data_IF_593122716991
#
_entry.id   IF_593122716991
#
_cell.length_a   1.000
_cell.length_b   1.000
_cell.length_c   1.000
_cell.angle_alpha   90.00
_cell.angle_beta   90.00
_cell.angle_gamma   90.00
#
_symmetry.space_group_name_H-M   'P 1'
#
loop_
_entity.id
_entity.type
_entity.pdbx_description
1 polymer ?
#
# COMPACT_ATOMS: atom_id res chain seq x y z
N UNK A 1 14.92 -1.00 5.25
CA UNK A 1 13.80 -1.33 5.44
C UNK A 1 13.50 -3.08 5.38
N UNK A 2 12.79 -3.19 5.81
CA UNK A 2 12.23 -5.06 5.06
C UNK A 2 10.31 -4.94 4.25
N UNK A 3 10.53 -5.56 3.33
CA UNK A 3 9.50 -5.63 2.11
C UNK A 3 9.20 -7.13 2.01
N UNK A 4 8.02 -7.60 2.16
CA UNK A 4 7.19 -8.58 2.09
C UNK A 4 5.76 -8.61 1.27
N UNK A 5 5.34 -9.52 0.75
CA UNK A 5 3.73 -9.76 0.43
C UNK A 5 2.98 -10.67 0.91
N UNK A 6 1.97 -10.71 1.01
CA UNK A 6 0.83 -11.36 2.06
C UNK A 6 -0.51 -11.30 0.74
N UNK A 7 -1.37 -12.01 1.54
CA UNK A 7 -2.34 -12.20 0.99
C UNK A 7 -4.10 -12.04 2.13
N UNK A 8 -4.62 -11.39 2.10
CA UNK A 8 -6.13 -11.45 2.83
C UNK A 8 -7.00 -11.80 2.78
N UNK A 9 -8.28 -12.49 3.40
CA UNK A 9 -9.40 -13.00 2.54
C UNK A 9 -9.88 -14.49 2.69
N UNK A 10 -10.56 -14.69 2.55
CA UNK A 10 -11.36 -16.44 2.56
C UNK A 10 -10.39 -16.89 1.85
N UNK A 11 -9.72 -18.53 2.34
CA UNK A 11 -8.96 -19.21 1.44
C UNK A 11 -10.33 -19.93 1.09
N UNK A 12 -10.64 -19.95 -0.73
CA UNK A 12 -11.16 -21.06 -1.09
C UNK A 12 -10.63 -22.60 -0.93
N UNK A 13 -11.59 -23.18 -0.44
CA UNK A 13 -11.37 -24.72 -0.13
C UNK A 13 -10.53 -25.68 -1.26
N UNK A 14 -9.72 -25.77 -1.25
CA UNK A 14 -8.86 -26.89 -2.16
C UNK A 14 -7.88 -26.74 -2.54
N UNK A 15 -7.18 -25.27 -2.79
CA UNK A 15 -5.75 -25.21 -3.91
C UNK A 15 -4.85 -24.57 -2.62
N UNK A 16 -3.60 -25.18 -2.37
CA UNK A 16 -2.33 -24.43 -1.73
C UNK A 16 -1.83 -23.12 -3.07
N UNK A 17 -1.49 -22.31 -3.04
CA UNK A 17 -0.88 -21.64 -3.61
C UNK A 17 -1.29 -20.15 -3.83
N UNK A 18 -0.44 -19.19 -4.82
CA UNK A 18 -0.91 -17.92 -5.56
C UNK A 18 -1.79 -17.70 -6.58
N UNK A 19 -3.24 -17.39 -6.60
CA UNK A 19 -4.06 -17.97 -7.15
C UNK A 19 -5.64 -18.17 -6.94
N UNK A 20 -5.78 -17.64 -5.55
CA UNK A 20 -7.05 -18.25 -4.88
C UNK A 20 -7.67 -16.60 -4.52
N UNK A 21 -8.98 -16.77 -4.66
CA UNK A 21 -9.38 -15.17 -4.12
C UNK A 21 -9.45 -14.17 -3.26
N UNK A 22 -8.02 -14.78 -2.21
CA UNK A 22 -7.81 -13.91 -1.64
C UNK A 22 -7.24 -12.52 -2.60
N UNK A 23 -7.48 -11.29 -1.77
CA UNK A 23 -6.79 -9.96 -2.32
C UNK A 23 -5.05 -10.01 -2.06
N UNK A 24 -4.51 -10.06 -3.24
CA UNK A 24 -2.87 -10.13 -2.68
C UNK A 24 -2.38 -8.69 -2.44
N UNK A 25 -1.56 -8.31 -1.27
CA UNK A 25 -1.30 -7.18 -0.52
C UNK A 25 0.36 -7.18 -0.41
N UNK A 26 1.16 -5.96 -1.04
CA UNK A 26 2.59 -5.79 -0.43
C UNK A 26 2.34 -4.89 0.28
N UNK A 27 3.29 -5.09 1.26
CA UNK A 27 3.76 -4.37 2.51
C UNK A 27 5.68 -3.97 2.89
N UNK A 28 5.57 -2.91 3.30
CA UNK A 28 7.17 -2.03 3.14
C UNK A 28 7.16 -1.69 5.25
N UNK A 29 7.88 -2.38 5.68
CA UNK A 29 8.32 -1.38 6.98
C UNK A 29 9.92 -1.12 7.19
N UNK A 30 10.17 0.38 7.85
CA UNK A 30 10.75 1.17 7.77
C UNK A 30 11.16 1.76 9.92
N UNK A 31 12.14 2.35 9.37
CA UNK A 31 12.05 3.20 10.37
C UNK A 31 12.40 4.78 9.94
N UNK A 32 11.42 5.89 10.16
CA UNK A 32 11.69 6.73 9.53
C UNK A 32 13.41 7.45 9.98
N UNK A 33 14.25 9.01 9.36
CA UNK A 33 15.29 9.12 10.08
C UNK A 33 15.27 10.01 11.52
N UNK A 34 13.80 10.12 12.03
CA UNK A 34 13.56 10.28 13.23
C UNK A 34 13.79 9.33 14.29
N UNK A 35 13.97 7.71 13.99
CA UNK A 35 13.61 6.89 14.71
C UNK A 35 12.46 6.19 14.64
N UNK A 36 11.10 6.84 14.41
CA UNK A 36 9.93 6.41 14.38
C UNK A 36 9.40 5.29 12.97
N UNK A 37 8.77 4.59 13.46
CA UNK A 37 8.47 3.15 12.94
C UNK A 37 7.70 3.47 11.87
N UNK A 38 7.49 3.19 10.38
CA UNK A 38 6.54 3.27 9.21
C UNK A 38 6.65 2.07 8.63
N UNK A 39 5.00 2.58 7.98
CA UNK A 39 4.97 1.24 7.35
C UNK A 39 4.03 1.85 6.10
N UNK A 40 3.62 0.87 5.22
CA UNK A 40 3.35 1.17 4.13
C UNK A 40 2.66 -0.18 3.44
N UNK A 41 1.14 -0.61 3.36
CA UNK A 41 0.10 -1.64 2.80
C UNK A 41 -0.39 -0.91 1.79
N UNK A 42 -0.61 -1.56 0.60
CA UNK A 42 -0.68 -1.79 -0.66
C UNK A 42 -2.01 -2.75 -1.27
N UNK A 43 -2.94 -2.82 -1.56
CA UNK A 43 -3.59 -3.66 -2.49
C UNK A 43 -2.32 -3.85 -3.87
N UNK A 44 -2.92 -5.29 -3.91
CA UNK A 44 -1.87 -5.49 -5.74
C UNK A 44 -3.53 -6.16 -6.48
N UNK A 45 -2.76 -6.24 -7.68
CA UNK A 45 -3.49 -7.46 -8.42
C UNK A 45 -2.79 -8.62 -8.56
N UNK A 46 -1.32 -8.48 -8.33
CA UNK A 46 -0.39 -9.81 -8.23
C UNK A 46 0.46 -9.76 -7.38
N UNK A 47 1.77 -10.26 -7.23
CA UNK A 47 2.86 -9.91 -6.32
C UNK A 47 4.05 -10.14 -7.55
N UNK A 48 3.71 -9.63 -8.88
CA UNK A 48 4.79 -9.54 -9.90
C UNK A 48 5.81 -9.02 -9.72
N UNK A 49 6.92 -8.81 -10.49
CA UNK A 49 7.71 -7.56 -10.65
C UNK A 49 7.14 -6.11 -10.78
N UNK A 50 6.02 -6.13 -11.68
CA UNK A 50 5.36 -5.15 -11.85
C UNK A 50 4.87 -4.17 -11.08
N UNK A 51 4.23 -5.13 -10.25
CA UNK A 51 3.16 -4.63 -8.95
C UNK A 51 4.43 -4.04 -7.81
N UNK A 52 5.24 -4.76 -7.87
CA UNK A 52 6.44 -4.71 -6.56
C UNK A 52 7.39 -3.66 -7.33
N UNK A 53 7.60 -2.95 -8.52
CA UNK A 53 8.20 -1.85 -9.38
C UNK A 53 7.08 -0.39 -8.85
N UNK A 54 6.00 -0.47 -8.98
CA UNK A 54 4.91 0.71 -8.51
C UNK A 54 4.84 0.82 -7.11
N UNK A 55 4.96 -0.73 -6.45
CA UNK A 55 5.01 -0.03 -4.74
C UNK A 55 6.04 0.13 -4.95
N UNK A 56 7.01 0.11 -4.92
CA UNK A 56 8.87 0.93 -4.89
C UNK A 56 8.73 1.92 -5.41
N UNK A 57 8.19 2.30 -6.50
CA UNK A 57 8.38 4.03 -6.70
C UNK A 57 7.54 4.58 -5.98
N UNK A 58 6.35 4.22 -5.54
CA UNK A 58 5.41 4.79 -4.71
C UNK A 58 5.45 5.52 -3.40
N UNK A 59 6.18 4.38 -2.49
CA UNK A 59 6.19 4.19 -1.61
C UNK A 59 7.96 4.09 -0.55
N UNK A 60 8.68 3.72 -1.44
CA UNK A 60 9.69 3.23 -0.86
C UNK A 60 11.23 4.48 -1.30
N UNK A 61 12.00 4.68 -0.38
CA UNK A 61 13.25 5.54 -0.60
C UNK A 61 14.08 4.89 -1.55
N UNK A 62 14.60 5.66 -2.50
CA UNK A 62 15.17 4.61 -3.11
C UNK A 62 17.12 4.58 -2.69
N UNK A 63 17.18 5.09 -1.59
CA UNK A 63 18.29 5.92 -0.88
C UNK A 63 18.58 4.34 -0.05
N UNK A 64 17.28 3.89 0.24
CA UNK A 64 17.17 2.69 1.28
C UNK A 64 17.68 1.76 0.86
N UNK A 65 18.38 0.59 1.84
CA UNK A 65 18.76 -0.64 1.86
C UNK A 65 16.69 -1.38 2.28
N UNK A 66 17.12 -2.69 1.07
CA UNK A 66 15.29 -3.14 1.57
C UNK A 66 15.91 -4.78 1.48
N UNK A 67 15.68 -5.07 3.07
CA UNK A 67 15.40 -6.63 2.91
C UNK A 67 14.15 -7.43 2.49
N UNK A 68 14.53 -8.56 2.29
CA UNK A 68 13.17 -9.31 1.70
C UNK A 68 13.39 -10.54 1.34
N UNK A 69 12.38 -11.72 0.90
CA UNK A 69 12.44 -12.66 0.94
C UNK A 69 12.76 -12.99 -0.02
N UNK A 70 13.69 -13.68 -0.55
CA UNK A 70 14.18 -14.37 -2.14
C UNK A 70 13.18 -14.71 -3.08
N UNK A 71 12.10 -14.00 -3.50
CA UNK A 71 11.13 -14.10 -3.98
C UNK A 71 11.55 -13.46 -5.22
N UNK A 72 10.91 -14.11 -6.73
CA UNK A 72 11.89 -13.27 -7.55
C UNK A 72 10.86 -11.82 -8.44
N UNK A 73 9.37 -12.46 -7.89
CA UNK A 73 8.43 -10.98 -7.90
C UNK A 73 9.98 -9.56 -7.53
N UNK A 74 10.21 -9.51 -6.49
CA UNK A 74 10.61 -9.12 -5.32
C UNK A 74 12.01 -8.29 -5.94
N UNK A 75 12.65 -9.16 -6.64
CA UNK A 75 13.98 -9.23 -6.77
C UNK A 75 13.68 -8.09 -8.47
N UNK A 76 12.74 -8.86 -9.09
CA UNK A 76 12.79 -7.94 -10.62
C UNK A 76 12.10 -6.48 -10.68
N UNK A 77 11.35 -6.44 -8.88
CA UNK A 77 10.33 -5.21 -9.20
C UNK A 77 11.35 -4.26 -8.06
N UNK A 78 12.38 -4.86 -7.43
CA UNK A 78 13.08 -3.69 -7.06
C UNK A 78 14.50 -3.50 -7.16
N UNK A 79 14.83 -4.10 -8.13
CA UNK A 79 16.18 -3.81 -8.96
C UNK A 79 17.17 -2.83 -8.81
N UNK A 80 15.95 -1.60 -9.17
CA UNK A 80 16.73 -0.46 -9.35
C UNK A 80 16.82 0.35 -7.70
N UNK A 81 16.76 0.08 -6.92
CA UNK A 81 17.19 0.09 -5.63
C UNK A 81 18.78 0.13 -5.49
N UNK A 82 19.07 0.60 -4.52
CA UNK A 82 20.47 0.99 -3.93
C UNK A 82 21.06 0.05 -3.06
N UNK A 83 20.46 -0.92 -2.99
CA UNK A 83 20.63 -1.97 -1.79
C UNK A 83 19.39 -3.24 -1.62
N UNK A 84 19.14 -4.23 -2.09
CA UNK A 84 18.33 -5.28 -1.92
C UNK A 84 19.32 -6.30 -1.41
N UNK A 85 18.80 -6.75 -0.19
CA UNK A 85 19.15 -7.68 0.34
C UNK A 85 18.11 -8.96 0.43
N UNK A 86 18.35 -10.10 -0.15
CA UNK A 86 17.26 -11.16 -0.59
C UNK A 86 17.77 -12.26 0.53
N UNK A 87 17.06 -13.12 1.38
CA UNK A 87 17.28 -14.06 2.26
C UNK A 87 16.35 -15.21 2.14
N UNK A 88 16.12 -16.25 1.51
CA UNK A 88 15.71 -17.43 1.52
C UNK A 88 14.73 -17.59 2.93
N UNK A 89 13.72 -17.83 2.81
CA UNK A 89 12.85 -17.85 4.08
C UNK A 89 13.05 -19.40 4.73
N UNK A 90 13.87 -19.58 5.69
CA UNK A 90 13.91 -20.87 6.68
C UNK A 90 12.90 -21.38 7.48
N UNK A 91 12.46 -21.65 7.32
CA UNK A 91 10.93 -22.25 8.63
C UNK A 91 11.46 -22.10 10.02
N UNK A 92 12.54 -23.02 9.97
CA UNK A 92 13.58 -22.92 11.59
C UNK A 92 13.89 -21.78 11.94
N UNK A 93 14.14 -20.29 11.15
CA UNK A 93 14.17 -18.93 11.75
C UNK A 93 13.35 -18.43 12.46
N UNK A 94 11.96 -18.70 11.84
CA UNK A 94 10.90 -18.40 12.61
C UNK A 94 10.84 -17.00 11.92
N UNK A 95 10.33 -15.91 13.07
CA UNK A 95 10.47 -14.37 12.13
C UNK A 95 11.61 -13.44 12.38
N UNK A 96 12.78 -14.27 12.42
CA UNK A 96 13.78 -13.90 12.42
C UNK A 96 14.25 -13.05 11.46
N UNK A 97 13.62 -13.48 10.14
CA UNK A 97 14.55 -12.86 8.48
C UNK A 97 13.57 -11.33 8.71
N UNK A 98 12.71 -10.84 8.76
CA UNK A 98 11.65 -9.92 8.55
C UNK A 98 11.24 -9.16 9.54
N UNK A 99 11.25 -9.26 10.58
CA UNK A 99 10.15 -9.12 12.14
C UNK A 99 9.55 -7.76 11.80
N UNK A 100 10.16 -6.75 11.01
CA UNK A 100 9.59 -5.75 11.69
C UNK A 100 8.41 -5.54 10.31
N UNK A 101 8.21 -6.13 9.21
CA UNK A 101 7.47 -6.65 7.84
C UNK A 101 6.19 -7.60 8.60
N UNK A 102 7.08 -8.34 9.23
CA UNK A 102 5.88 -9.84 9.78
C UNK A 102 4.98 -9.50 10.80
N UNK A 103 5.69 -8.40 11.70
CA UNK A 103 5.06 -7.62 12.56
C UNK A 103 3.94 -6.68 12.04
N UNK A 104 4.05 -6.25 11.21
CA UNK A 104 2.95 -5.46 11.04
C UNK A 104 1.73 -6.33 9.86
N UNK A 105 1.99 -6.94 9.35
CA UNK A 105 1.38 -7.98 8.28
C UNK A 105 0.10 -8.63 9.73
N UNK A 106 1.18 -9.07 10.74
CA UNK A 106 -0.05 -9.54 11.53
C UNK A 106 -0.98 -8.85 12.39
N UNK A 107 -0.40 -7.43 12.83
CA UNK A 107 -1.29 -6.59 13.38
C UNK A 107 -2.13 -6.15 12.31
N UNK A 108 -2.19 -6.18 11.01
CA UNK A 108 -2.82 -5.61 9.81
C UNK A 108 -4.11 -6.53 9.76
N UNK A 109 -3.69 -7.83 9.83
CA UNK A 109 -4.34 -9.36 9.90
C UNK A 109 -5.37 -9.12 10.94
N UNK A 110 -4.74 -9.19 12.21
CA UNK A 110 -5.53 -8.79 13.09
C UNK A 110 -6.80 -7.34 13.78
N UNK A 111 -5.90 -6.37 12.66
CA UNK A 111 -7.27 -5.16 12.67
C UNK A 111 -8.04 -5.93 11.99
N UNK A 112 -7.98 -6.31 10.86
CA UNK A 112 -9.04 -6.00 9.65
C UNK A 112 -10.31 -7.14 9.97
N UNK A 113 -9.49 -8.41 11.06
CA UNK A 113 -10.17 -9.45 11.42
C UNK A 113 -11.41 -9.08 12.55
N UNK A 114 -10.75 -7.62 13.20
CA UNK A 114 -10.97 -7.92 14.77
C UNK A 114 -12.20 -6.85 14.48
N UNK A 115 -12.22 -5.69 13.86
CA UNK A 115 -13.01 -4.42 13.44
C UNK A 115 -13.73 -4.63 11.91
N UNK A 116 -14.08 -6.01 11.39
CA UNK A 116 -14.76 -5.73 10.27
C UNK A 116 -15.39 -7.32 10.28
N UNK A 117 -16.40 -7.55 10.47
CA UNK A 117 -17.42 -8.98 10.32
C UNK A 117 -17.77 -8.93 8.45
N UNK A 118 -16.29 -9.17 7.74
CA UNK A 118 -16.47 -9.51 6.38
C UNK A 118 -15.94 -7.89 5.47
N UNK A 119 -14.77 -7.94 5.11
CA UNK A 119 -14.38 -7.15 4.03
C UNK A 119 -14.42 -6.93 2.54
N UNK A 120 -15.29 -6.11 2.13
CA UNK A 120 -15.13 -6.08 0.71
C UNK A 120 -14.08 -5.93 0.17
N UNK A 121 -13.70 -6.56 -0.88
CA UNK A 121 -11.94 -6.02 -1.66
C UNK A 121 -12.01 -4.61 -2.12
N UNK A 122 -13.57 -3.37 -2.72
CA UNK A 122 -13.42 -2.98 -3.17
C UNK A 122 -12.83 -1.60 -2.09
N UNK A 123 -13.11 -1.57 -0.62
CA UNK A 123 -12.82 -1.24 0.63
C UNK A 123 -11.57 -1.32 1.09
N UNK A 124 -10.76 -2.43 0.53
CA UNK A 124 -9.43 -3.11 1.40
C UNK A 124 -8.61 -2.06 1.51
N UNK A 125 -8.06 -1.24 0.26
CA UNK A 125 -7.13 0.05 0.27
C UNK A 125 -7.75 0.94 1.32
N UNK A 126 -8.70 1.18 1.34
CA UNK A 126 -8.97 2.78 2.46
C UNK A 126 -8.48 2.06 4.04
N UNK A 127 -8.73 0.50 4.08
CA UNK A 127 -8.22 -0.06 5.29
C UNK A 127 -6.92 -0.08 5.64
N UNK A 128 -6.40 -0.35 4.56
CA UNK A 128 -4.71 -0.29 4.65
C UNK A 128 -3.86 1.47 4.85
N UNK A 129 -4.89 2.02 4.45
CA UNK A 129 -4.30 3.23 4.01
C UNK A 129 -4.42 3.84 5.91
N UNK A 130 -5.32 3.75 6.81
CA UNK A 130 -6.17 4.04 7.83
C UNK A 130 -4.93 3.50 8.42
N UNK A 131 -4.98 1.81 8.21
CA UNK A 131 -3.79 1.47 9.40
C UNK A 131 -2.40 1.39 9.20
N UNK A 132 -1.74 1.84 7.78
CA UNK A 132 -0.23 2.61 7.70
C UNK A 132 -0.39 4.08 8.33
N UNK A 133 -1.39 4.73 8.02
CA UNK A 133 -1.56 6.08 8.63
C UNK A 133 -1.12 6.30 10.33
N UNK A 134 -1.77 5.19 10.62
CA UNK A 134 -2.45 4.88 12.30
C UNK A 134 -0.90 4.79 12.90
N UNK A 135 -0.27 3.79 12.33
CA UNK A 135 1.00 3.12 12.80
C UNK A 135 1.83 4.19 12.89
N UNK A 136 2.00 4.40 11.59
CA UNK A 136 3.35 5.75 11.12
C UNK A 136 3.21 6.99 11.94
N UNK A 137 1.88 7.21 12.72
CA UNK A 137 2.02 8.09 13.62
C UNK A 137 1.49 7.97 14.86
N UNK A 138 1.40 6.49 15.61
CA UNK A 138 1.27 6.23 16.80
C UNK A 138 2.03 7.27 18.16
N UNK A 139 3.25 7.51 17.41
CA UNK A 139 4.43 7.82 18.79
C UNK A 139 4.25 9.50 18.27
N UNK A 140 3.47 9.89 17.38
CA UNK A 140 3.38 11.75 17.32
C UNK A 140 2.95 11.92 18.71
N UNK A 141 2.88 13.37 18.81
CA UNK A 141 2.74 14.23 19.98
C UNK A 141 1.55 15.16 19.17
N UNK A 142 1.05 14.96 18.54
CA UNK A 142 0.30 15.86 17.86
C UNK A 142 -0.06 15.15 16.77
N UNK A 143 -0.85 13.95 16.44
CA UNK A 143 -1.29 12.97 15.27
C UNK A 143 -2.44 13.66 14.71
N UNK A 144 -3.51 14.52 15.07
CA UNK A 144 -4.41 15.51 15.00
C UNK A 144 -3.85 16.75 13.72
N UNK A 145 -2.39 17.10 14.56
CA UNK A 145 -2.11 18.61 13.80
C UNK A 145 -1.40 17.67 12.40
N UNK A 146 -0.71 16.28 12.33
CA UNK A 146 -0.17 15.88 11.50
C UNK A 146 -1.30 14.96 10.25
N UNK A 147 -2.60 15.33 10.85
CA UNK A 147 -4.00 14.73 9.96
C UNK A 147 -4.03 16.13 9.06
N UNK A 148 -4.27 17.15 10.16
CA UNK A 148 -4.79 18.53 9.10
C UNK A 148 -4.07 18.74 8.15
N UNK A 149 -2.28 18.89 8.55
CA UNK A 149 -1.89 18.90 7.24
C UNK A 149 -1.68 18.42 6.23
N UNK A 150 -1.80 16.94 6.45
CA UNK A 150 -1.46 15.97 5.52
C UNK A 150 -3.08 16.32 4.60
N UNK A 151 -4.26 16.64 5.22
CA UNK A 151 -5.13 16.97 4.22
C UNK A 151 -5.39 18.26 3.46
N UNK A 152 -4.67 19.36 4.27
CA UNK A 152 -4.41 20.64 3.73
C UNK A 152 -3.40 20.94 2.50
N UNK A 153 -2.17 19.42 2.40
CA UNK A 153 -1.23 19.46 1.53
C UNK A 153 -1.83 18.91 0.33
N UNK A 154 -2.91 17.61 0.44
CA UNK A 154 -3.91 16.78 -0.52
C UNK A 154 -4.89 17.82 -0.98
N UNK A 155 -5.49 18.95 -0.68
CA UNK A 155 -6.30 20.02 -1.20
C UNK A 155 -5.84 20.66 -1.82
N UNK A 156 -4.58 21.32 -1.79
CA UNK A 156 -3.64 22.11 -2.80
C UNK A 156 -3.41 21.27 -4.30
N UNK A 157 -3.05 20.12 -4.24
CA UNK A 157 -2.18 18.99 -5.04
C UNK A 157 -3.74 19.04 -5.92
N UNK A 158 -5.07 18.68 -5.58
CA UNK A 158 -6.40 18.49 -5.78
C UNK A 158 -6.74 20.16 -6.53
N UNK A 159 -6.63 20.97 -5.93
CA UNK A 159 -6.92 22.50 -6.54
C UNK A 159 -5.78 22.66 -8.02
N UNK A 160 -4.56 22.53 -8.16
CA UNK A 160 -3.63 22.72 -9.13
C UNK A 160 -3.79 21.46 -10.17
N UNK A 161 -4.39 20.22 -9.64
CA UNK A 161 -4.76 19.35 -10.86
C UNK A 161 -6.21 19.66 -11.39
N UNK A 162 -7.16 20.44 -10.80
CA UNK A 162 -8.51 20.84 -11.28
C UNK A 162 -8.53 21.93 -12.17
N UNK A 163 -7.40 22.72 -11.82
CA UNK A 163 -6.52 24.22 -12.45
C UNK A 163 -6.24 23.86 -13.93
N UNK A 164 -5.46 22.90 -13.77
CA UNK A 164 -4.73 22.36 -14.98
C UNK A 164 -5.88 21.51 -16.02
N UNK A 165 -6.60 21.07 -15.48
CA UNK A 165 -8.00 20.43 -16.36
C UNK A 165 -9.03 22.05 -16.79
N UNK A 166 -8.53 21.87 -17.49
CA UNK A 166 -9.28 22.93 -18.47
C UNK A 166 -10.71 22.38 -19.40
N UNK A 167 -11.69 22.66 -18.59
CA UNK A 167 -12.76 21.81 -18.98
C UNK A 167 -13.52 22.78 -19.82
N UNK A 168 -13.75 22.59 -21.03
CA UNK A 168 -14.43 23.11 -21.97
C UNK A 168 -15.60 22.94 -21.54
N UNK A 169 -16.61 24.15 -21.74
CA UNK A 169 -17.92 24.31 -21.08
C UNK A 169 -18.75 23.92 -22.86
N UNK A 170 -19.40 22.65 -22.60
CA UNK A 170 -20.19 21.76 -23.58
C UNK A 170 -21.53 22.89 -23.52
N UNK A 171 -21.03 23.47 -24.78
CA UNK A 171 -22.67 24.44 -25.09
C UNK A 171 -24.03 23.41 -25.25
N UNK A 172 -24.71 24.25 -24.55
CA UNK A 172 -26.05 23.85 -25.09
C UNK A 172 -26.15 23.50 -26.34
N UNK A 173 -26.88 22.50 -26.93
CA UNK A 173 -27.47 22.36 -28.49
C UNK A 173 -28.27 23.02 -28.13
N UNK A 174 -28.06 24.28 -29.38
CA UNK A 174 -29.38 25.07 -29.70
C UNK A 174 -30.73 23.91 -30.07
N UNK A 175 -31.85 23.95 -29.06
CA UNK A 175 -33.27 23.60 -29.62
C UNK A 175 -33.47 24.53 -30.62
N UNK A 176 -33.48 23.48 -32.40
CA UNK A 176 -34.22 24.15 -33.24
C UNK A 176 -35.76 24.13 -33.24
N UNK A 177 -36.28 25.09 -32.79
CA UNK A 177 -37.48 25.15 -32.97
C UNK A 177 -38.26 25.44 -34.51
N UNK A 178 -38.60 24.52 -35.02
CA UNK A 178 -39.67 24.29 -36.31
C UNK A 178 -40.77 25.28 -35.89
N UNK A 179 -41.32 26.05 -36.13
CA UNK A 179 -42.93 26.79 -36.62
C UNK A 179 -43.10 26.49 -37.62
N UNK A 180 -44.48 26.54 -37.77
CA UNK A 180 -45.12 26.17 -38.58
C UNK A 180 -45.63 26.92 -39.67
#
# INVERSE_FOLDING_TARGET
MEADDFYIGARAGGTRGRGTEQQPMLAAAGRAPAGRGSCAIRCAQDCSGDSWRQFGHDHLCHASTIRADAWTGISAGLSSFRGLEQKEYDSSDGDASLPMVHRIISNFKAYVEGAFHGLSKKHMQSYADSFSWRYSHRDSGDAFGDLLHGMCLMHVQLSRIAATATVQPKLPKQLTVHGA
#
